data_IF_873761182233
#
_entry.id   IF_873761182233
#
_cell.length_a   1.000
_cell.length_b   1.000
_cell.length_c   1.000
_cell.angle_alpha   90.00
_cell.angle_beta   90.00
_cell.angle_gamma   90.00
#
_symmetry.space_group_name_H-M   'P 1'
#
loop_
_entity.id
_entity.type
_entity.pdbx_description
1 polymer ?
#
# COMPACT_ATOMS: atom_id res chain seq x y z
N UNK A 1 -7.69 0.67 -0.38
CA UNK A 1 -8.89 2.08 -0.98
C UNK A 1 -8.03 3.20 -2.11
N UNK A 2 -8.70 3.85 -2.99
CA UNK A 2 -8.04 4.93 -3.65
C UNK A 2 -8.13 5.86 -2.47
N UNK A 3 -9.62 6.31 -1.80
CA UNK A 3 -10.21 7.29 -0.85
C UNK A 3 -8.87 7.38 0.51
N UNK A 4 -8.04 6.22 0.88
CA UNK A 4 -7.37 6.22 2.23
C UNK A 4 -6.03 7.20 1.18
N UNK A 5 -5.51 6.61 0.44
CA UNK A 5 -4.50 7.39 -0.51
C UNK A 5 -4.41 8.90 -0.80
N UNK A 6 -5.53 8.79 -1.27
CA UNK A 6 -6.02 10.33 -1.29
C UNK A 6 -6.27 11.07 -0.46
N UNK A 7 -6.47 10.77 0.62
CA UNK A 7 -6.53 11.83 1.58
C UNK A 7 -5.69 12.66 2.17
N UNK A 8 -6.15 13.94 2.62
CA UNK A 8 -5.13 14.96 3.51
C UNK A 8 -3.97 14.63 3.95
N UNK A 9 -3.91 13.43 4.69
CA UNK A 9 -2.67 12.89 5.29
C UNK A 9 -1.80 12.20 4.54
N UNK A 10 -2.74 11.42 3.19
CA UNK A 10 -1.76 10.46 2.67
C UNK A 10 -0.43 11.24 1.33
N UNK A 11 0.71 10.10 1.26
CA UNK A 11 1.35 10.73 0.48
C UNK A 11 1.52 9.75 -0.86
N UNK A 12 1.90 10.07 -2.13
CA UNK A 12 1.76 9.53 -2.98
C UNK A 12 3.29 10.25 -3.93
N UNK A 13 4.00 10.39 -3.38
CA UNK A 13 4.84 11.61 -4.10
C UNK A 13 5.89 11.07 -5.38
N UNK A 14 5.56 9.91 -5.49
CA UNK A 14 6.50 8.76 -6.48
C UNK A 14 5.44 8.16 -7.43
N UNK A 15 5.81 8.38 -8.68
CA UNK A 15 4.88 7.76 -9.90
C UNK A 15 5.29 6.56 -10.11
N UNK A 16 4.25 5.69 -9.96
CA UNK A 16 4.01 4.13 -9.77
C UNK A 16 3.19 3.44 -10.90
N UNK A 17 3.26 2.77 -11.81
CA UNK A 17 2.15 1.79 -12.37
C UNK A 17 2.06 0.89 -11.92
N UNK A 18 0.78 0.62 -12.37
CA UNK A 18 -0.05 -0.91 -11.88
C UNK A 18 1.09 -2.00 -12.12
N UNK A 19 0.29 -2.74 -11.10
CA UNK A 19 0.85 -4.03 -10.88
C UNK A 19 2.65 -4.03 -10.02
N UNK A 20 2.97 -3.05 -9.23
CA UNK A 20 4.54 -2.92 -8.64
C UNK A 20 4.38 -3.12 -7.61
N UNK A 21 4.90 -4.00 -7.15
CA UNK A 21 5.52 -3.85 -5.13
C UNK A 21 5.62 -2.64 -4.90
N UNK A 22 5.02 -2.52 -3.93
CA UNK A 22 4.99 -1.00 -2.75
C UNK A 22 4.80 -1.58 -1.69
N UNK A 23 5.71 -0.64 -0.45
CA UNK A 23 5.30 -0.34 0.57
C UNK A 23 4.48 0.13 1.28
N UNK A 24 3.85 -0.17 2.27
CA UNK A 24 2.77 0.85 2.89
C UNK A 24 3.42 1.64 4.08
N UNK A 25 3.65 2.61 4.13
CA UNK A 25 3.95 3.43 5.08
C UNK A 25 2.81 3.95 6.11
N UNK A 26 2.89 4.44 7.00
CA UNK A 26 2.08 5.20 8.21
C UNK A 26 2.59 6.49 8.80
N UNK A 27 2.03 7.92 8.53
CA UNK A 27 2.47 9.12 9.08
C UNK A 27 3.32 8.97 11.03
N UNK A 28 4.57 9.15 10.95
CA UNK A 28 4.90 8.95 12.30
C UNK A 28 5.72 7.36 12.59
N UNK A 29 5.63 6.75 11.68
CA UNK A 29 6.30 4.98 11.39
C UNK A 29 7.06 5.61 10.72
N UNK A 30 8.33 4.41 10.96
CA UNK A 30 9.55 4.33 10.44
C UNK A 30 9.19 3.44 9.67
N UNK A 31 8.87 1.91 9.30
CA UNK A 31 9.07 0.99 9.29
C UNK A 31 7.50 0.80 8.33
N UNK A 32 7.53 0.30 7.04
CA UNK A 32 6.40 -0.25 6.41
C UNK A 32 5.62 -0.83 7.36
N UNK A 33 3.86 -1.00 7.55
CA UNK A 33 2.92 -1.20 7.94
C UNK A 33 2.30 -2.38 7.22
N UNK A 34 2.77 -2.58 5.56
CA UNK A 34 2.19 -3.65 5.03
C UNK A 34 3.19 -3.29 3.86
N UNK A 35 3.13 -4.13 3.11
CA UNK A 35 3.56 -5.55 1.08
C UNK A 35 2.73 -5.48 0.63
N UNK A 36 2.48 -5.09 -0.85
CA UNK A 36 1.32 -4.96 -1.33
C UNK A 36 1.81 -4.56 -2.49
N UNK A 37 0.73 -4.66 -3.74
CA UNK A 37 0.57 -4.19 -5.34
C UNK A 37 -0.24 -3.25 -5.66
N UNK A 38 0.11 -2.63 -6.54
CA UNK A 38 -0.69 -1.45 -6.92
C UNK A 38 -0.78 -2.14 -8.14
N UNK A 39 -2.83 -2.50 -7.87
CA UNK A 39 -3.73 -2.16 -9.02
C UNK A 39 -3.66 -1.75 -10.16
N UNK A 40 -3.55 -0.24 -10.05
CA UNK A 40 -3.26 0.81 -10.97
C UNK A 40 -2.43 1.86 -10.62
N UNK A 41 -2.62 2.64 -11.57
CA UNK A 41 -1.02 3.67 -11.61
C UNK A 41 -1.39 4.72 -10.19
N UNK A 42 -0.37 5.49 -9.92
CA UNK A 42 -0.89 6.10 -8.83
C UNK A 42 -1.21 7.58 -9.35
N UNK A 43 -1.36 7.45 -10.68
CA UNK A 43 -1.50 8.98 -11.64
C UNK A 43 -3.73 8.53 -11.62
N UNK A 44 -3.86 7.23 -11.32
CA UNK A 44 -5.47 6.77 -11.58
C UNK A 44 -5.78 6.49 -10.40
N UNK A 45 -4.79 6.40 -9.02
CA UNK A 45 -5.48 6.57 -8.16
C UNK A 45 -5.75 7.78 -7.70
N UNK A 46 -5.21 8.63 -7.84
CA UNK A 46 -5.29 10.11 -7.71
C UNK A 46 -6.65 10.77 -8.42
N UNK A 47 -6.90 10.05 -9.92
CA UNK A 47 -7.86 11.10 -10.85
C UNK A 47 -9.49 10.12 -10.38
N UNK A 48 -9.31 8.39 -10.53
CA UNK A 48 -10.35 7.85 -10.02
C UNK A 48 -10.78 7.89 -8.74
N UNK A 49 -10.15 7.59 -7.72
CA UNK A 49 -10.46 8.20 -6.42
C UNK A 49 -11.97 7.19 -5.79
N UNK A 50 -11.61 6.11 -6.50
CA UNK A 50 -12.83 4.96 -6.01
C UNK A 50 -11.87 3.66 -6.29
N UNK A 51 -12.62 2.77 -5.71
CA UNK A 51 -11.99 0.91 -5.75
C UNK A 51 -10.73 0.81 -4.72
N UNK A 52 -10.22 -0.28 -5.32
CA UNK A 52 -8.94 -0.87 -4.64
C UNK A 52 -8.14 -0.59 -5.26
N UNK A 53 -7.20 0.70 -5.38
CA UNK A 53 -5.55 1.22 -5.47
C UNK A 53 -4.23 0.57 -5.02
N UNK A 54 -4.40 -0.50 -4.28
CA UNK A 54 -3.32 -1.09 -3.90
C UNK A 54 -4.07 -2.45 -3.18
N UNK A 55 -3.75 -3.48 -3.68
CA UNK A 55 -4.08 -5.04 -2.61
C UNK A 55 -2.64 -5.80 -1.66
N UNK A 56 -3.61 -5.59 -0.77
CA UNK A 56 -2.41 -6.27 0.34
C UNK A 56 -1.90 -7.43 0.66
N UNK A 57 -0.70 -7.51 0.51
CA UNK A 57 -0.46 -9.08 0.03
C UNK A 57 0.00 -9.31 1.62
N UNK A 58 1.05 -8.48 2.37
CA UNK A 58 1.35 -9.01 3.99
C UNK A 58 1.25 -7.93 4.51
N UNK A 59 0.67 -7.96 6.21
CA UNK A 59 1.21 -6.62 6.88
C UNK A 59 1.54 -7.22 8.40
N UNK A 60 1.85 -6.09 9.19
CA UNK A 60 2.40 -6.81 10.64
C UNK A 60 1.03 -7.17 11.30
N UNK A 61 1.10 -8.24 11.94
CA UNK A 61 0.36 -9.25 12.62
C UNK A 61 -0.18 -10.30 12.04
N UNK A 62 0.43 -10.43 10.84
CA UNK A 62 -0.56 -11.80 9.75
C UNK A 62 -0.05 -13.21 10.39
N UNK A 63 -0.57 -13.91 9.61
CA UNK A 63 0.21 -15.27 10.12
C UNK A 63 1.96 -15.46 9.58
N UNK A 64 2.26 -14.86 8.16
CA UNK A 64 3.62 -15.12 7.79
C UNK A 64 4.51 -13.29 8.89
N UNK A 65 3.92 -12.90 9.22
CA UNK A 65 4.90 -11.81 10.37
C UNK A 65 5.01 -12.52 11.45
N UNK A 66 4.21 -12.89 12.22
CA UNK A 66 3.97 -13.69 13.53
C UNK A 66 5.08 -15.25 13.93
N UNK A 67 5.26 -15.87 12.30
CA UNK A 67 5.60 -16.81 11.97
C UNK A 67 7.45 -16.95 12.29
N UNK A 68 7.49 -17.21 13.14
CA UNK A 68 9.47 -17.29 13.46
C UNK A 68 9.96 -18.29 12.55
N UNK A 69 9.29 -18.69 11.74
CA UNK A 69 10.15 -20.12 10.51
C UNK A 69 9.04 -20.00 9.44
N UNK A 70 9.62 -20.50 8.17
CA UNK A 70 9.36 -20.58 7.21
C UNK A 70 8.78 -22.05 6.47
N UNK A 71 8.59 -22.79 7.58
CA UNK A 71 8.46 -24.19 7.33
C UNK A 71 7.04 -24.59 7.43
#
# INVERSE_FOLDING_TARGET
MCKGLTSPGAKMEVDVPADTVVAIMAEGKKHAAAVGFTKMSTQDIRTINADIGVINVHHLGDGLYVSPTLE
#
